data_IF_882399910536
#
_entry.id   IF_882399910536
#
_cell.length_a   1.000
_cell.length_b   1.000
_cell.length_c   1.000
_cell.angle_alpha   90.00
_cell.angle_beta   90.00
_cell.angle_gamma   90.00
#
_symmetry.space_group_name_H-M   'P 1'
#
loop_
_entity.id
_entity.type
_entity.pdbx_description
1 polymer ?
#
# COMPACT_ATOMS: atom_id res chain seq x y z
N UNK A 1 -27.25 0.78 2.15
CA UNK A 1 -25.36 0.87 1.98
C UNK A 1 -24.77 -0.71 2.31
N UNK A 2 -23.91 -1.28 1.50
CA UNK A 2 -22.82 -2.33 1.45
C UNK A 2 -21.85 -2.19 2.94
N UNK A 3 -21.86 -2.77 3.98
CA UNK A 3 -21.19 -2.74 4.73
C UNK A 3 -19.92 -2.78 4.19
N UNK A 4 -18.34 -1.60 5.01
CA UNK A 4 -17.29 -1.57 4.35
C UNK A 4 -16.73 -1.79 5.28
N UNK A 5 -15.68 -2.59 5.41
CA UNK A 5 -15.22 -3.54 6.53
C UNK A 5 -13.72 -1.97 6.93
N UNK A 6 -13.60 -2.01 8.27
CA UNK A 6 -12.61 -0.75 8.34
C UNK A 6 -11.59 -1.10 8.18
N UNK A 7 -10.72 -1.87 7.35
CA UNK A 7 -9.31 -2.05 6.73
C UNK A 7 -9.21 -1.07 5.80
N UNK A 8 -10.44 -1.09 4.72
CA UNK A 8 -10.49 -0.39 3.26
C UNK A 8 -11.50 0.96 3.40
N UNK A 9 -12.45 0.99 4.49
CA UNK A 9 -13.21 2.81 4.74
C UNK A 9 -11.69 3.69 5.69
N UNK A 10 -11.08 3.32 6.58
CA UNK A 10 -9.62 3.67 7.26
C UNK A 10 -8.36 3.36 6.21
N UNK A 11 -8.47 3.10 5.54
CA UNK A 11 -6.85 2.99 4.75
C UNK A 11 -6.31 4.06 3.87
N UNK A 12 -5.39 4.71 4.26
CA UNK A 12 -4.78 6.07 4.37
C UNK A 12 -4.59 6.39 3.00
N UNK A 13 -4.94 7.98 2.45
CA UNK A 13 -5.25 8.30 1.08
C UNK A 13 -3.81 9.60 1.19
N UNK A 14 -3.47 9.81 2.19
CA UNK A 14 -2.43 10.68 2.00
C UNK A 14 -1.18 10.24 2.90
N UNK A 15 -0.09 10.89 2.85
CA UNK A 15 0.88 10.64 3.50
C UNK A 15 0.92 10.83 5.11
N UNK A 16 0.03 12.13 5.09
CA UNK A 16 0.07 12.41 6.64
C UNK A 16 -1.08 11.69 7.38
N UNK A 17 -1.77 10.78 6.91
CA UNK A 17 -2.80 9.85 7.61
C UNK A 17 -1.81 8.55 7.82
N UNK A 18 -0.89 8.18 7.33
CA UNK A 18 -0.16 7.25 7.50
C UNK A 18 0.43 6.83 8.87
N UNK A 19 0.36 5.92 9.68
CA UNK A 19 0.93 5.82 10.76
C UNK A 19 2.25 4.91 10.99
N UNK A 20 2.58 5.50 11.22
CA UNK A 20 4.69 5.32 11.54
C UNK A 20 5.35 5.38 10.08
N UNK A 21 6.35 5.02 9.74
CA UNK A 21 7.09 4.57 8.36
C UNK A 21 7.69 5.74 8.43
N UNK A 22 8.21 6.87 9.20
CA UNK A 22 8.27 8.31 9.18
C UNK A 22 9.86 8.30 8.28
N UNK A 23 10.72 7.51 8.34
CA UNK A 23 11.96 7.26 6.98
C UNK A 23 11.20 7.37 6.03
N UNK A 24 10.32 6.10 5.57
CA UNK A 24 9.79 6.39 4.14
C UNK A 24 8.91 7.57 3.58
N UNK A 25 8.03 8.01 4.97
CA UNK A 25 7.53 9.38 4.35
C UNK A 25 8.22 10.30 4.06
N UNK A 26 9.34 10.48 5.07
CA UNK A 26 10.19 11.61 4.42
C UNK A 26 11.13 12.06 3.22
N UNK A 27 11.45 10.41 3.20
CA UNK A 27 12.00 10.08 1.94
C UNK A 27 10.94 10.44 -0.20
N UNK A 28 10.15 9.79 1.10
CA UNK A 28 8.92 9.63 -0.83
C UNK A 28 8.47 11.22 -1.20
N UNK A 29 8.42 11.89 0.37
CA UNK A 29 7.79 13.42 0.53
C UNK A 29 9.02 14.13 -0.53
N UNK A 30 10.27 13.85 0.33
CA UNK A 30 11.43 15.09 -0.27
C UNK A 30 11.68 14.55 -1.75
N UNK A 31 11.44 13.29 -2.66
CA UNK A 31 11.41 12.87 -4.00
C UNK A 31 10.49 13.58 -4.93
N UNK A 32 9.21 13.82 -4.16
CA UNK A 32 8.09 14.37 -4.71
C UNK A 32 8.30 16.02 -5.01
N UNK A 33 8.74 16.40 -3.78
CA UNK A 33 8.68 18.01 -4.30
C UNK A 33 9.94 18.46 -4.58
N UNK A 34 11.17 17.75 -4.74
CA UNK A 34 12.29 17.80 -5.06
C UNK A 34 12.27 17.57 -6.99
N UNK A 35 11.42 16.68 -7.02
CA UNK A 35 11.35 16.07 -8.80
C UNK A 35 12.08 14.95 -8.89
N UNK A 36 12.76 14.60 -7.55
CA UNK A 36 13.98 13.91 -8.08
C UNK A 36 13.25 12.02 -8.10
N UNK A 37 12.60 11.68 -8.81
CA UNK A 37 11.82 10.80 -9.39
C UNK A 37 12.46 9.31 -9.25
N UNK A 38 13.41 8.73 -9.10
CA UNK A 38 13.37 7.17 -9.24
C UNK A 38 12.12 6.79 -10.75
N UNK A 39 13.27 5.99 -11.54
CA UNK A 39 12.28 4.92 -12.40
C UNK A 39 11.45 3.94 -11.67
N UNK A 40 12.08 3.46 -10.26
CA UNK A 40 11.39 1.93 -10.01
C UNK A 40 12.03 2.40 -8.21
N UNK A 41 10.59 1.86 -7.56
CA UNK A 41 10.85 1.92 -5.92
C UNK A 41 10.36 0.39 -5.23
N UNK A 42 11.05 0.13 -4.54
CA UNK A 42 10.95 -1.29 -3.60
C UNK A 42 10.46 -1.22 -2.62
N UNK A 43 9.36 -1.31 -2.06
CA UNK A 43 8.57 -1.38 -0.53
C UNK A 43 8.77 -2.95 0.33
N UNK A 44 9.85 -2.75 0.85
CA UNK A 44 9.77 -4.49 1.29
C UNK A 44 9.23 -4.22 2.65
N UNK A 45 8.83 -5.62 3.76
CA UNK A 45 8.08 -5.52 4.87
C UNK A 45 6.90 -6.64 5.19
N UNK A 46 6.68 -6.96 6.15
CA UNK A 46 5.94 -7.95 6.84
C UNK A 46 4.32 -7.69 5.83
N UNK A 47 3.45 -8.50 5.70
CA UNK A 47 2.07 -8.16 5.60
C UNK A 47 1.20 -6.84 6.26
N UNK A 48 0.78 -6.23 5.93
CA UNK A 48 -0.40 -5.27 6.62
C UNK A 48 0.29 -4.33 6.65
N UNK A 49 1.72 -3.85 7.15
CA UNK A 49 2.26 -2.62 7.17
C UNK A 49 2.12 -1.56 5.84
N UNK A 50 1.66 -1.48 5.46
CA UNK A 50 1.13 -0.40 4.51
C UNK A 50 1.85 -0.34 2.74
N UNK A 51 2.71 -1.39 2.78
CA UNK A 51 3.71 -1.46 1.33
C UNK A 51 2.27 -0.68 0.30
N UNK A 52 1.84 -1.13 -0.23
CA UNK A 52 0.93 -1.18 -1.22
C UNK A 52 -0.22 -0.11 -1.01
N UNK A 53 -0.71 0.28 0.01
CA UNK A 53 -0.77 1.99 0.88
C UNK A 53 0.08 3.01 0.14
N UNK A 54 1.19 3.24 0.62
CA UNK A 54 2.37 3.76 0.85
C UNK A 54 2.41 4.17 -1.51
N UNK A 55 2.48 2.95 -2.00
CA UNK A 55 2.60 3.15 -3.07
C UNK A 55 1.68 3.71 -3.92
N UNK A 56 0.26 3.39 -3.59
CA UNK A 56 -0.56 3.85 -4.52
C UNK A 56 -0.94 5.66 -4.09
N UNK A 57 -0.50 6.28 -2.30
CA UNK A 57 -0.48 7.40 -2.26
C UNK A 57 0.67 7.90 -2.91
N UNK A 58 1.88 7.50 -3.21
CA UNK A 58 3.18 7.52 -4.13
C UNK A 58 2.09 8.10 -5.90
N UNK A 59 1.11 6.97 -6.01
CA UNK A 59 1.10 7.41 -7.31
C UNK A 59 0.36 8.37 -7.79
N UNK A 60 -0.78 8.49 -6.90
CA UNK A 60 -1.52 9.75 -6.86
C UNK A 60 -0.78 10.81 -6.46
N UNK A 61 0.01 10.89 -6.17
CA UNK A 61 0.75 12.22 -5.76
C UNK A 61 1.96 12.20 -7.17
N UNK A 62 1.90 11.70 -7.99
CA UNK A 62 2.73 11.74 -9.55
C UNK A 62 1.94 11.82 -10.57
N UNK A 63 0.65 11.75 -10.36
CA UNK A 63 -0.60 11.85 -11.43
C UNK A 63 -1.69 13.22 -10.73
N UNK A 64 -1.15 13.43 -9.81
CA UNK A 64 -2.50 14.23 -9.04
C UNK A 64 -2.73 15.85 -10.28
N UNK A 65 -3.97 16.27 -10.71
CA UNK A 65 -4.13 17.12 -11.86
C UNK A 65 -3.35 18.12 -11.34
N UNK A 66 -3.29 18.82 -9.65
CA UNK A 66 -2.55 20.07 -9.46
C UNK A 66 -0.91 19.97 -9.67
N UNK A 67 -0.26 18.69 -10.08
CA UNK A 67 0.86 19.02 -9.59
C UNK A 67 1.69 17.61 -9.17
N UNK A 68 2.98 17.44 -9.79
CA UNK A 68 3.61 16.57 -8.66
C UNK A 68 3.97 17.03 -7.51
N UNK A 69 3.18 16.44 -6.39
CA UNK A 69 3.10 16.88 -5.05
C UNK A 69 3.24 15.95 -3.66
N UNK A 70 4.05 15.53 -2.78
CA UNK A 70 3.52 15.03 -1.42
C UNK A 70 2.30 15.07 -0.92
N UNK A 71 1.90 16.15 -1.26
CA UNK A 71 0.18 16.52 -1.21
C UNK A 71 -1.00 16.62 -1.87
N UNK A 72 -1.34 15.50 -2.16
CA UNK A 72 -2.03 15.06 -3.65
C UNK A 72 -3.79 15.38 -2.86
N UNK A 73 -3.88 16.58 -4.16
CA UNK A 73 -5.33 17.04 -3.90
C UNK A 73 -6.66 16.40 -3.45
N UNK A 74 -6.67 15.11 -3.33
CA UNK A 74 -7.50 14.10 -3.43
C UNK A 74 -8.50 14.49 -3.62
N UNK A 75 -9.22 15.67 -4.66
CA UNK A 75 -10.35 15.70 -4.88
C UNK A 75 -10.13 15.78 -6.66
N UNK A 76 -8.87 15.75 -7.26
CA UNK A 76 -9.18 15.54 -9.04
C UNK A 76 -9.97 14.00 -9.46
N UNK A 77 -10.10 14.03 -11.11
CA UNK A 77 -10.44 12.89 -11.38
C UNK A 77 -9.16 11.77 -11.38
N UNK A 78 -7.89 12.00 -11.24
CA UNK A 78 -6.99 11.30 -11.47
C UNK A 78 -6.73 10.60 -9.73
N UNK A 79 -6.66 11.33 -8.97
CA UNK A 79 -6.99 11.61 -7.29
C UNK A 79 -7.95 10.29 -6.95
N UNK A 80 -9.42 11.00 -7.16
CA UNK A 80 -10.58 10.37 -6.62
C UNK A 80 -10.45 8.41 -7.55
N UNK A 81 -10.34 8.11 -8.69
CA UNK A 81 -9.87 7.24 -9.64
C UNK A 81 -9.02 6.11 -9.19
N UNK A 82 -7.83 6.86 -8.53
CA UNK A 82 -6.82 6.45 -7.73
C UNK A 82 -6.93 5.26 -6.40
N UNK A 83 -7.97 6.06 -6.09
CA UNK A 83 -8.23 5.74 -4.54
C UNK A 83 -9.53 4.99 -5.04
N UNK A 84 -10.38 4.54 -5.38
CA UNK A 84 -11.22 3.87 -6.33
C UNK A 84 -10.83 2.81 -7.09
N UNK A 85 -9.11 2.53 -7.42
CA UNK A 85 -8.81 1.15 -8.61
C UNK A 85 -8.76 1.12 -9.41
N UNK A 86 -9.46 2.36 -9.98
CA UNK A 86 -9.91 2.51 -11.74
C UNK A 86 -9.58 3.43 -12.30
N UNK A 87 -7.88 3.86 -12.33
CA UNK A 87 -7.33 5.04 -12.73
C UNK A 87 -6.22 4.13 -14.05
N UNK A 88 -6.94 4.82 -15.39
CA UNK A 88 -6.02 3.84 -16.58
C UNK A 88 -4.84 3.44 -16.88
N UNK A 89 -3.95 4.99 -15.94
CA UNK A 89 -2.25 4.84 -16.02
C UNK A 89 -1.67 4.20 -14.84
N UNK A 90 -2.74 3.78 -13.95
CA UNK A 90 -2.18 2.75 -12.63
C UNK A 90 -2.65 1.54 -12.39
N UNK A 91 -1.68 0.82 -13.26
CA UNK A 91 -1.97 -0.76 -13.42
C UNK A 91 -1.55 -1.69 -12.39
N UNK A 92 -2.47 -2.03 -11.57
CA UNK A 92 -2.37 -3.17 -10.48
C UNK A 92 -2.13 -4.39 -11.25
N UNK A 93 -0.74 -5.02 -10.56
CA UNK A 93 -0.70 -6.78 -10.54
C UNK A 93 -0.38 -7.33 -9.45
N UNK A 94 -1.06 -8.30 -8.95
CA UNK A 94 -1.30 -9.37 -7.68
C UNK A 94 -0.51 -10.25 -8.32
N UNK A 95 1.38 -10.76 -8.26
CA UNK A 95 1.88 -11.49 -8.80
C UNK A 95 1.42 -13.47 -8.09
N UNK A 96 0.80 -13.02 -7.00
CA UNK A 96 -0.06 -14.14 -6.22
C UNK A 96 -1.04 -14.72 -6.84
N UNK A 97 -1.14 -14.08 -7.61
CA UNK A 97 -2.21 -14.33 -8.24
C UNK A 97 -2.41 -15.36 -9.57
N UNK A 98 -2.66 -16.60 -9.70
CA UNK A 98 -2.30 -17.45 -10.81
C UNK A 98 -3.25 -17.06 -11.88
N UNK A 99 -4.19 -16.50 -12.06
CA UNK A 99 -4.94 -15.88 -13.19
C UNK A 99 -4.20 -15.07 -13.88
N UNK A 100 -3.16 -14.08 -13.30
CA UNK A 100 -2.58 -12.79 -13.60
C UNK A 100 -1.24 -13.21 -14.20
N UNK A 101 -0.65 -14.55 -13.93
CA UNK A 101 0.82 -14.61 -14.25
C UNK A 101 1.21 -14.80 -15.55
N UNK A 102 0.08 -15.18 -16.50
CA UNK A 102 0.15 -15.01 -18.15
C UNK A 102 -0.01 -13.55 -18.41
N UNK A 103 -0.96 -12.69 -18.22
CA UNK A 103 -1.09 -11.50 -18.47
C UNK A 103 -0.56 -10.62 -17.54
N UNK A 104 0.58 -10.78 -16.73
CA UNK A 104 1.12 -9.77 -16.32
C UNK A 104 2.63 -9.75 -17.40
N UNK A 105 3.27 -10.92 -17.90
CA UNK A 105 4.09 -11.04 -18.79
C UNK A 105 3.55 -9.93 -19.88
N UNK A 106 2.72 -10.15 -20.74
CA UNK A 106 2.25 -9.17 -22.08
C UNK A 106 1.72 -7.80 -21.72
N UNK A 107 1.44 -7.92 -20.08
CA UNK A 107 1.38 -6.17 -19.45
C UNK A 107 3.04 -5.54 -19.51
N UNK A 108 4.00 -6.31 -19.21
CA UNK A 108 5.12 -5.33 -19.17
C UNK A 108 5.73 -5.83 -20.55
N UNK A 109 5.25 -6.59 -21.40
CA UNK A 109 6.06 -6.76 -22.95
C UNK A 109 5.23 -5.24 -23.26
N UNK A 110 4.74 -4.81 -23.11
CA UNK A 110 3.77 -3.49 -23.94
C UNK A 110 3.77 -2.26 -22.79
N UNK A 111 5.20 -1.97 -21.97
CA UNK A 111 5.26 -0.89 -20.97
C UNK A 111 5.42 0.65 -22.09
N UNK A 112 6.05 0.24 -23.19
CA UNK A 112 6.78 0.93 -23.99
C UNK A 112 5.00 2.44 -24.75
N UNK A 113 4.22 2.06 -24.40
CA UNK A 113 3.00 3.21 -24.49
C UNK A 113 3.27 4.58 -23.66
N UNK A 114 2.81 5.26 -24.00
CA UNK A 114 2.73 6.67 -23.32
C UNK A 114 1.64 6.62 -22.35
N UNK A 115 1.15 7.54 -21.27
CA UNK A 115 0.27 7.20 -20.76
C UNK A 115 -1.19 7.64 -21.33
N UNK A 116 -2.39 7.32 -20.85
CA UNK A 116 -3.12 7.84 -21.47
C UNK A 116 -4.13 8.98 -21.15
N UNK A 117 -3.95 9.29 -19.74
CA UNK A 117 -4.44 10.33 -19.41
C UNK A 117 -3.44 10.95 -18.25
N UNK A 118 -2.49 10.34 -17.53
CA UNK A 118 -1.90 10.73 -16.13
C UNK A 118 -0.40 11.14 -17.17
N UNK A 119 -0.08 11.83 -16.11
CA UNK A 119 1.47 12.00 -16.03
C UNK A 119 2.65 11.07 -16.46
N UNK A 120 2.42 10.40 -15.78
CA UNK A 120 3.22 8.96 -15.20
C UNK A 120 1.95 7.63 -15.61
N UNK A 121 2.51 6.69 -16.40
CA UNK A 121 2.14 5.17 -16.46
C UNK A 121 3.13 4.76 -14.86
N UNK A 122 2.07 4.14 -14.23
CA UNK A 122 2.59 3.50 -12.66
C UNK A 122 2.15 1.72 -13.08
N UNK A 123 3.41 0.69 -12.90
CA UNK A 123 2.97 -0.10 -12.48
C UNK A 123 3.23 -0.64 -11.25
N UNK A 124 1.98 -0.68 -10.14
CA UNK A 124 2.63 -1.39 -9.09
C UNK A 124 1.98 -2.63 -8.88
N UNK A 125 3.16 -3.50 -8.58
CA UNK A 125 3.56 -4.82 -8.66
C UNK A 125 2.98 -5.44 -7.47
N UNK A 126 2.31 -6.09 -6.39
CA UNK A 126 2.08 -6.53 -5.29
C UNK A 126 2.78 -8.24 -5.09
N UNK A 127 3.59 -8.52 -3.95
CA UNK A 127 4.18 -9.70 -3.81
C UNK A 127 5.39 -10.39 -5.14
N UNK A 128 5.99 -9.33 -5.61
CA UNK A 128 6.83 -8.84 -7.03
C UNK A 128 7.06 -10.51 -7.33
N UNK A 129 8.25 -10.54 -5.49
CA UNK A 129 8.92 -12.30 -6.00
C UNK A 129 7.65 -13.08 -6.49
N UNK A 130 6.86 -13.79 -6.33
CA UNK A 130 5.85 -14.59 -6.78
C UNK A 130 6.20 -14.56 -7.95
N UNK A 131 6.44 -13.37 -9.02
CA UNK A 131 6.87 -13.31 -10.72
C UNK A 131 7.31 -14.91 -10.94
N UNK A 132 6.83 -15.29 -12.09
CA UNK A 132 7.49 -16.22 -12.92
C UNK A 132 8.90 -15.69 -13.67
N UNK A 133 9.94 -16.57 -13.62
CA UNK A 133 11.27 -15.97 -14.50
C UNK A 133 11.11 -15.49 -15.64
N UNK A 134 10.34 -16.02 -16.08
CA UNK A 134 9.79 -14.98 -17.84
C UNK A 134 9.19 -13.76 -17.44
N UNK A 135 8.48 -13.64 -16.37
CA UNK A 135 7.94 -12.14 -16.53
C UNK A 135 8.94 -11.27 -15.55
N UNK A 136 9.87 -12.09 -14.43
CA UNK A 136 10.95 -11.49 -14.06
C UNK A 136 12.46 -10.93 -15.42
N UNK A 137 12.36 -11.29 -16.31
CA UNK A 137 13.14 -11.30 -17.68
C UNK A 137 13.00 -9.84 -17.99
N UNK A 138 11.34 -10.37 -18.70
CA UNK A 138 10.41 -8.55 -19.39
C UNK A 138 10.61 -7.57 -18.20
N UNK A 139 10.39 -7.65 -16.89
CA UNK A 139 10.61 -6.64 -15.96
C UNK A 139 12.28 -5.75 -15.94
N UNK A 140 13.50 -6.66 -16.22
CA UNK A 140 14.46 -6.21 -16.12
C UNK A 140 14.80 -5.86 -17.24
N UNK A 141 14.64 -5.86 -18.66
CA UNK A 141 14.74 -5.13 -19.88
C UNK A 141 14.34 -3.93 -19.70
N UNK A 142 13.06 -3.79 -19.10
CA UNK A 142 12.38 -2.27 -18.82
C UNK A 142 12.85 -2.02 -17.68
N UNK A 143 13.59 -2.20 -16.40
CA UNK A 143 14.32 -1.86 -15.83
C UNK A 143 15.48 -1.26 -15.90
N UNK A 144 16.26 -1.57 -16.92
CA UNK A 144 17.50 -1.54 -17.40
C UNK A 144 17.46 -0.11 -18.60
N UNK A 145 16.56 -0.07 -19.28
CA UNK A 145 16.36 1.15 -20.20
C UNK A 145 14.39 1.44 -20.08
N UNK A 146 14.52 2.39 -18.84
CA UNK A 146 13.30 2.73 -18.44
C UNK A 146 12.53 4.02 -19.41
N UNK A 147 11.60 3.74 -20.04
CA UNK A 147 10.56 4.87 -20.41
C UNK A 147 10.85 6.27 -19.57
N UNK A 148 10.75 7.22 -20.40
CA UNK A 148 10.54 8.51 -19.12
C UNK A 148 9.51 8.68 -18.38
N UNK A 149 8.19 8.52 -19.17
CA UNK A 149 6.70 8.22 -18.39
C UNK A 149 6.63 7.47 -17.68
N UNK A 150 7.10 5.85 -17.45
CA UNK A 150 6.93 4.91 -16.63
C UNK A 150 7.53 5.32 -15.34
N UNK A 151 6.93 4.35 -14.48
CA UNK A 151 7.46 4.10 -12.79
C UNK A 151 6.53 3.03 -12.18
N UNK A 152 7.57 2.01 -11.86
CA UNK A 152 7.28 0.84 -11.54
C UNK A 152 7.54 1.05 -10.08
N UNK A 153 6.09 0.62 -9.07
CA UNK A 153 6.38 0.39 -7.37
C UNK A 153 6.16 -0.63 -7.52
N UNK A 154 7.31 -1.40 -6.45
CA UNK A 154 7.41 -2.87 -6.64
C UNK A 154 7.03 -3.30 -4.88
N UNK A 155 6.52 -4.03 -4.85
CA UNK A 155 5.95 -4.32 -3.03
C UNK A 155 6.27 -6.20 -2.74
N UNK A 156 7.17 -6.09 -1.65
CA UNK A 156 7.20 -8.08 -1.30
C UNK A 156 7.42 -8.08 -0.19
N UNK A 157 6.97 -8.82 0.28
CA UNK A 157 7.30 -9.79 1.55
C UNK A 157 8.90 -9.94 1.81
N UNK A 158 9.03 -10.81 0.64
CA UNK A 158 10.47 -11.38 1.03
C UNK A 158 11.53 -11.03 0.02
N UNK A 159 12.79 -9.84 0.37
CA UNK A 159 13.17 -9.40 -0.61
C UNK A 159 14.60 -10.59 -1.29
N UNK A 160 14.49 -11.51 -0.05
CA UNK A 160 15.62 -11.94 -0.33
C UNK A 160 15.69 -13.13 -1.82
N UNK A 161 14.29 -13.66 -2.57
CA UNK A 161 14.08 -14.37 -3.55
C UNK A 161 13.98 -13.24 -4.45
N UNK A 162 13.83 -12.24 -4.71
CA UNK A 162 14.36 -11.08 -5.83
C UNK A 162 15.66 -11.11 -6.40
N UNK A 163 16.42 -11.19 -7.90
CA UNK A 163 17.85 -11.57 -8.29
C UNK A 163 18.35 -9.98 -8.01
N UNK A 164 19.51 -9.87 -7.53
CA UNK A 164 19.89 -8.74 -7.48
C UNK A 164 20.06 -7.63 -8.36
N UNK A 165 20.05 -7.92 -9.17
CA UNK A 165 19.56 -7.40 -10.51
C UNK A 165 18.91 -6.22 -10.46
N UNK A 166 17.49 -6.44 -9.89
CA UNK A 166 16.08 -5.99 -9.74
C UNK A 166 16.51 -5.14 -8.66
N UNK A 167 17.23 -5.84 -7.27
CA UNK A 167 17.61 -5.34 -6.10
C UNK A 167 18.47 -4.00 -6.17
N UNK A 168 19.77 -4.09 -7.11
CA UNK A 168 20.44 -2.61 -7.56
C UNK A 168 19.59 -1.71 -8.36
N UNK A 169 18.65 -1.80 -9.03
CA UNK A 169 18.04 -1.25 -10.01
C UNK A 169 16.48 0.00 -9.16
N UNK A 170 16.55 -0.75 -8.42
CA UNK A 170 15.74 -0.49 -7.80
C UNK A 170 15.51 0.88 -5.86
N UNK A 171 14.98 1.65 -5.83
CA UNK A 171 15.20 2.56 -4.63
C UNK A 171 14.35 1.84 -3.84
N UNK A 172 15.23 0.97 -2.70
CA UNK A 172 14.57 0.07 -1.61
C UNK A 172 13.88 1.09 -0.20
N UNK A 173 12.67 0.92 -0.35
CA UNK A 173 12.49 1.48 1.30
C UNK A 173 11.63 0.25 1.84
N UNK A 174 12.43 -0.42 3.44
CA UNK A 174 11.65 -1.19 4.12
C UNK A 174 11.06 -0.52 5.30
N UNK A 175 9.66 -0.78 4.86
CA UNK A 175 8.46 -0.68 6.03
C UNK A 175 8.57 -1.55 7.42
N UNK A 176 8.72 -1.08 8.47
CA UNK A 176 8.90 -1.98 10.12
C UNK A 176 7.81 -2.28 10.22
N UNK A 177 7.50 -3.27 11.27
CA UNK A 177 6.44 -3.55 12.00
C UNK A 177 6.15 -2.41 13.01
N UNK A 178 4.69 -1.95 13.01
CA UNK A 178 4.38 -0.68 13.68
C UNK A 178 4.40 -1.36 15.78
N UNK A 179 5.15 -0.22 16.27
CA UNK A 179 4.74 -0.53 17.47
C UNK A 179 3.38 -1.22 17.95
N UNK A 180 2.80 -1.42 19.11
CA UNK A 180 1.61 -1.45 20.21
C UNK A 180 1.05 -0.49 19.85
N UNK A 181 1.60 0.32 20.69
CA UNK A 181 1.16 1.60 21.20
C UNK A 181 0.66 2.45 20.20
N UNK A 182 1.03 2.22 19.01
CA UNK A 182 0.90 3.37 17.85
C UNK A 182 -0.48 2.42 17.32
N UNK A 183 -0.40 1.13 17.46
CA UNK A 183 -1.64 0.54 16.44
C UNK A 183 -3.15 0.92 17.63
N UNK A 184 -2.34 0.54 18.68
CA UNK A 184 -3.89 0.89 19.71
C UNK A 184 -4.01 2.40 19.65
N UNK A 185 -3.32 3.61 19.66
CA UNK A 185 -3.85 4.77 19.29
C UNK A 185 -4.21 4.94 18.46
N UNK A 186 -4.02 4.27 17.21
CA UNK A 186 -5.01 4.41 16.00
C UNK A 186 -6.43 3.44 16.11
N UNK A 187 -6.54 2.36 16.48
CA UNK A 187 -7.42 1.35 17.19
C UNK A 187 -8.54 2.55 17.48
N UNK A 188 -8.23 3.20 18.92
CA UNK A 188 -8.97 4.06 19.66
C UNK A 188 -9.41 5.38 18.69
N UNK A 189 -8.54 6.32 18.03
CA UNK A 189 -9.16 7.33 17.37
C UNK A 189 -10.57 6.34 16.36
N UNK A 190 -10.17 5.12 15.76
CA UNK A 190 -11.06 4.73 14.87
C UNK A 190 -12.61 4.66 15.34
N UNK A 191 -12.42 3.92 16.56
CA UNK A 191 -13.76 3.55 17.25
C UNK A 191 -14.63 4.77 17.91
N UNK A 192 -13.61 5.81 18.64
CA UNK A 192 -14.65 6.73 19.08
C UNK A 192 -15.08 7.78 17.35
N UNK A 193 -14.80 7.50 16.04
CA UNK A 193 -15.36 7.85 14.95
C UNK A 193 -16.34 6.99 14.30
N UNK A 194 -16.18 6.14 14.92
CA UNK A 194 -17.35 4.86 14.34
C UNK A 194 -18.55 5.00 15.90
N UNK A 195 -18.40 5.73 16.65
CA UNK A 195 -19.08 5.55 18.14
C UNK A 195 -19.25 4.02 18.49
N UNK A 196 -18.36 3.60 18.20
CA UNK A 196 -18.29 2.26 18.61
C UNK A 196 -17.77 2.19 20.75
N UNK A 197 -18.51 1.91 21.31
CA UNK A 197 -17.99 1.87 22.72
C UNK A 197 -17.06 0.68 22.88
N UNK A 198 -16.16 0.98 23.83
CA UNK A 198 -14.84 -0.19 23.78
C UNK A 198 -14.32 0.09 24.98
N UNK A 199 -13.47 -0.77 25.34
CA UNK A 199 -12.39 -1.05 26.97
C UNK A 199 -10.82 -0.60 26.26
N UNK A 200 -10.62 0.19 27.29
CA UNK A 200 -8.61 0.31 27.14
C UNK A 200 -7.99 -1.54 26.84
N UNK A 201 -8.10 -1.75 27.49
CA UNK A 201 -7.69 -3.24 27.27
C UNK A 201 -7.73 -4.23 26.71
N UNK A 202 -9.39 -3.99 25.93
CA UNK A 202 -9.83 -4.35 24.65
C UNK A 202 -8.85 -4.17 23.58
N UNK A 203 -8.90 -2.96 23.42
CA UNK A 203 -7.98 -2.52 22.24
C UNK A 203 -6.53 -2.31 22.41
N UNK A 204 -5.93 -2.89 23.54
CA UNK A 204 -4.49 -3.71 23.53
C UNK A 204 -4.48 -4.98 23.26
N UNK A 205 -5.17 -5.92 23.27
CA UNK A 205 -5.59 -7.01 22.63
C UNK A 205 -4.91 -7.31 21.66
N UNK A 206 -6.31 -7.01 20.97
CA UNK A 206 -6.56 -6.55 19.10
C UNK A 206 -5.25 -5.80 18.58
N UNK A 207 -4.51 -5.02 19.35
CA UNK A 207 -3.07 -4.24 18.97
C UNK A 207 -2.19 -4.92 19.10
N UNK A 208 -1.69 -6.24 20.47
CA UNK A 208 -1.14 -6.91 20.40
C UNK A 208 -1.14 -8.36 18.92
N UNK A 209 -2.64 -8.89 19.49
CA UNK A 209 -2.69 -9.97 18.33
C UNK A 209 -2.51 -9.16 16.64
N UNK A 210 -2.32 -7.97 16.19
CA UNK A 210 -1.98 -7.52 15.15
C UNK A 210 -0.82 -7.79 14.92
N UNK A 211 0.08 -8.21 16.12
CA UNK A 211 1.21 -8.36 15.36
C UNK A 211 2.51 -7.43 14.63
N UNK A 212 1.67 -5.88 14.60
CA UNK A 212 2.75 -4.87 13.90
C UNK A 212 2.31 -4.59 12.56
N UNK A 213 0.62 -5.36 12.63
CA UNK A 213 -0.09 -4.92 10.95
C UNK A 213 -1.35 -4.26 11.31
N UNK A 214 -1.28 -3.21 10.88
CA UNK A 214 -2.48 -2.39 10.92
C UNK A 214 -3.59 -3.11 10.14
N UNK A 215 -3.24 -3.70 8.88
CA UNK A 215 -4.40 -4.35 8.20
C UNK A 215 -5.19 -5.42 9.14
N UNK A 216 -4.45 -6.15 9.66
CA UNK A 216 -5.13 -7.34 10.58
C UNK A 216 -5.15 -6.61 12.01
N UNK A 217 -5.00 -5.85 12.43
CA UNK A 217 -5.26 -5.43 13.58
C UNK A 217 -6.71 -4.65 13.48
N UNK A 218 -6.97 -4.00 12.23
CA UNK A 218 -8.29 -3.34 12.04
C UNK A 218 -9.59 -4.32 10.97
N UNK A 219 -8.33 -5.74 10.90
CA UNK A 219 -9.71 -6.93 10.55
C UNK A 219 -10.11 -7.95 12.01
N UNK A 220 -8.77 -7.26 12.98
CA UNK A 220 -9.72 -8.42 14.15
C UNK A 220 -10.67 -7.06 15.16
N UNK A 221 -10.36 -6.05 14.51
CA UNK A 221 -11.72 -4.76 15.27
C UNK A 221 -12.48 -5.22 14.66
N UNK A 222 -13.13 -5.05 13.31
CA UNK A 222 -14.35 -5.85 12.73
C UNK A 222 -14.77 -6.70 13.31
N UNK A 223 -14.02 -7.99 13.87
CA UNK A 223 -14.54 -9.04 14.55
C UNK A 223 -14.83 -9.03 15.45
N UNK A 224 -14.09 -8.03 16.14
CA UNK A 224 -14.05 -8.03 17.63
C UNK A 224 -15.80 -7.00 18.12
N UNK A 225 -16.03 -6.15 17.08
CA UNK A 225 -17.21 -5.31 16.82
C UNK A 225 -18.23 -6.40 16.60
N UNK A 226 -18.14 -7.18 15.77
CA UNK A 226 -19.42 -8.09 15.49
C UNK A 226 -19.54 -9.26 16.37
N UNK A 227 -18.72 -9.54 16.85
CA UNK A 227 -18.65 -10.48 18.20
C UNK A 227 -18.89 -10.05 19.41
N UNK A 228 -18.90 -8.73 19.48
CA UNK A 228 -19.38 -7.91 21.06
C UNK A 228 -20.79 -7.46 20.47
N UNK A 229 -21.40 -7.81 19.64
CA UNK A 229 -22.73 -7.08 19.24
C UNK A 229 -22.89 -5.82 19.21
N UNK A 230 -21.70 -4.96 18.33
CA UNK A 230 -21.79 -3.94 18.46
C UNK A 230 -20.32 -2.74 19.76
N UNK A 231 -19.83 -3.70 20.16
CA UNK A 231 -19.19 -3.14 21.31
C UNK A 231 -17.45 -3.78 21.19
N UNK A 232 -16.87 -3.69 22.00
CA UNK A 232 -15.34 -3.88 22.19
C UNK A 232 -15.06 -4.41 23.38
N UNK A 233 -15.22 -5.26 24.72
CA UNK A 233 -15.00 -4.77 25.47
C UNK A 233 -14.16 -6.63 25.70
N UNK A 234 -13.08 -6.54 26.73
CA UNK A 234 -11.85 -7.18 26.84
C UNK A 234 -12.22 -8.58 27.04
N UNK A 235 -13.21 -9.15 27.41
CA UNK A 235 -13.68 -10.44 27.88
C UNK A 235 -13.95 -11.25 26.84
N UNK A 236 -15.08 -10.17 25.74
CA UNK A 236 -15.28 -10.56 24.60
C UNK A 236 -14.27 -10.52 23.35
N UNK A 237 -13.14 -9.91 23.44
CA UNK A 237 -12.00 -10.19 23.11
C UNK A 237 -11.06 -11.54 23.17
N UNK A 238 -11.21 -11.83 24.28
CA UNK A 238 -9.96 -13.05 24.81
C UNK A 238 -10.74 -13.96 24.62
N UNK A 239 -12.26 -14.22 24.51
CA UNK A 239 -13.08 -15.08 23.86
C UNK A 239 -12.94 -15.45 22.53
N UNK A 240 -12.20 -14.47 21.22
CA UNK A 240 -12.43 -14.39 19.89
C UNK A 240 -10.79 -14.85 19.49
N UNK A 241 -10.23 -14.18 20.25
CA UNK A 241 -8.76 -14.65 20.00
C UNK A 241 -8.08 -15.93 19.99
#
# INVERSE_FOLDING_TARGET
>A
MSYQVLARKWRPRTFHELIGQEHVVRALTNALDRQRLHHAFLFTGTRGVGKTTIARIFAKSLNCELGVSSTPCGQCAACREIDAGRFVDLIEVDAASRTKVEDTRELLENVQYAPGRGRFKVYLIDEVHMLSAHSFNALLKTLEEPPPPVKFLLATTDPRKLPVTVLSRCLQFNLKRLPVHQIAGYLDQILEREDVPREPAAVQLIAHAGDGSMRDALSLLDQAIAFGGGRVEAAAVEAML
#
